data_IF_886416898637
#
_entry.id   IF_886416898637
#
_cell.length_a   1.000
_cell.length_b   1.000
_cell.length_c   1.000
_cell.angle_alpha   90.00
_cell.angle_beta   90.00
_cell.angle_gamma   90.00
#
_symmetry.space_group_name_H-M   'P 1'
#
loop_
_entity.id
_entity.type
_entity.pdbx_description
1 polymer ?
#
# COMPACT_ATOMS: atom_id res chain seq x y z
N UNK A 1 -8.96 16.47 -9.71
CA UNK A 1 -9.11 14.73 -9.31
C UNK A 1 -7.67 14.40 -9.22
N UNK A 2 -7.23 13.99 -7.43
CA UNK A 2 -5.55 14.16 -6.83
C UNK A 2 -4.87 12.44 -8.84
N UNK A 3 -5.82 11.85 -9.29
CA UNK A 3 -5.73 11.29 -10.23
C UNK A 3 -4.88 11.57 -11.42
N UNK A 4 -5.36 13.03 -11.79
CA UNK A 4 -4.89 13.68 -13.63
C UNK A 4 -3.53 13.96 -13.68
N UNK A 5 -3.14 14.66 -12.29
CA UNK A 5 -1.62 14.99 -12.57
C UNK A 5 -0.50 13.87 -12.38
N UNK A 6 0.26 13.68 -12.91
CA UNK A 6 1.71 13.19 -13.23
C UNK A 6 2.68 13.28 -12.05
N UNK A 7 2.69 14.69 -11.85
CA UNK A 7 3.63 14.83 -10.73
C UNK A 7 2.97 13.94 -9.08
N UNK A 8 1.78 14.33 -9.12
CA UNK A 8 1.46 14.01 -7.71
C UNK A 8 1.20 12.07 -8.17
N UNK A 9 1.05 11.84 -9.40
CA UNK A 9 1.04 10.19 -9.42
C UNK A 9 2.62 8.97 -8.41
N UNK A 10 3.79 9.89 -8.88
CA UNK A 10 4.96 9.56 -8.61
C UNK A 10 5.13 9.28 -7.07
N UNK A 11 4.31 10.34 -6.37
CA UNK A 11 4.29 10.51 -4.65
C UNK A 11 3.28 9.46 -4.18
N UNK A 12 1.86 9.00 -4.73
CA UNK A 12 1.11 8.62 -4.10
C UNK A 12 1.89 6.81 -4.42
N UNK A 13 1.39 6.32 -3.11
CA UNK A 13 1.34 4.74 -3.01
C UNK A 13 -0.16 4.06 -2.89
N UNK A 14 -0.54 3.38 -4.41
CA UNK A 14 -1.34 2.66 -4.24
C UNK A 14 -1.17 1.24 -3.41
N UNK A 15 -2.29 0.98 -2.38
CA UNK A 15 -2.81 -0.10 -1.48
C UNK A 15 -3.25 -1.07 -2.33
N UNK A 16 -3.18 -1.93 -3.05
CA UNK A 16 -3.93 -2.87 -3.54
C UNK A 16 -4.12 -4.17 -2.31
N UNK A 17 -5.66 -4.08 -2.04
CA UNK A 17 -5.98 -5.50 -1.69
C UNK A 17 -6.98 -6.34 -2.49
N UNK A 18 -7.31 -7.40 -2.36
CA UNK A 18 -7.36 -8.48 -3.59
C UNK A 18 -7.52 -8.03 -4.74
N UNK A 19 -8.02 -8.39 -5.75
CA UNK A 19 -8.13 -8.18 -6.98
C UNK A 19 -7.94 -7.21 -7.84
N UNK A 20 -7.24 -6.78 -8.10
CA UNK A 20 -7.35 -4.79 -8.78
C UNK A 20 -7.32 -4.89 -10.41
N UNK A 21 -8.80 -4.59 -11.30
CA UNK A 21 -8.32 -4.85 -12.22
C UNK A 21 -7.63 -3.40 -12.68
N UNK A 22 -6.78 -3.57 -13.62
CA UNK A 22 -5.67 -2.86 -13.91
C UNK A 22 -6.42 -1.41 -14.96
N UNK A 23 -6.35 -0.25 -14.57
CA UNK A 23 -6.58 0.70 -16.08
C UNK A 23 -5.43 1.78 -16.06
N UNK A 24 -5.59 2.21 -16.88
CA UNK A 24 -4.49 3.51 -17.47
C UNK A 24 -4.33 4.71 -16.34
N UNK A 25 -5.25 4.56 -15.71
CA UNK A 25 -5.42 5.44 -14.35
C UNK A 25 -4.85 5.30 -13.20
N UNK A 26 -3.67 4.25 -13.21
CA UNK A 26 -2.91 3.53 -12.07
C UNK A 26 -1.80 3.35 -12.31
N UNK A 27 -1.41 3.68 -13.95
CA UNK A 27 0.15 3.68 -14.41
C UNK A 27 0.96 5.02 -13.67
N UNK A 28 2.45 4.45 -13.73
CA UNK A 28 3.50 5.27 -13.16
C UNK A 28 2.99 5.14 -11.50
N UNK A 29 2.30 4.61 -11.08
CA UNK A 29 2.39 4.96 -9.53
C UNK A 29 3.32 3.66 -8.54
N UNK A 30 3.27 3.77 -6.96
CA UNK A 30 3.89 2.43 -6.92
C UNK A 30 2.78 1.67 -6.01
N UNK A 31 2.81 0.91 -6.61
CA UNK A 31 1.59 -0.46 -5.92
C UNK A 31 2.54 -1.31 -5.24
N UNK A 32 1.65 -1.43 -4.23
CA UNK A 32 1.84 -2.44 -3.16
C UNK A 32 0.81 -3.56 -3.03
N UNK A 33 0.98 -4.40 -3.74
CA UNK A 33 -0.25 -5.48 -3.54
C UNK A 33 -0.15 -5.94 -1.61
N UNK A 34 -1.11 -5.56 -0.84
CA UNK A 34 -0.98 -6.33 0.50
C UNK A 34 -1.98 -7.82 0.69
N UNK A 35 -1.51 -8.43 1.15
CA UNK A 35 -1.54 -10.05 1.88
C UNK A 35 -2.22 -10.32 3.22
N UNK A 36 -2.39 -11.20 3.66
CA UNK A 36 -2.16 -11.67 5.22
C UNK A 36 -0.91 -12.00 5.43
N UNK A 37 0.19 -11.85 4.40
CA UNK A 37 1.54 -12.09 4.67
C UNK A 37 2.21 -10.87 5.34
N UNK A 38 3.19 -11.27 6.29
CA UNK A 38 3.93 -10.18 7.28
C UNK A 38 4.76 -9.62 6.48
N UNK A 39 5.43 -9.65 5.69
CA UNK A 39 6.56 -9.09 4.73
C UNK A 39 5.77 -7.79 4.14
N UNK A 40 4.56 -8.49 3.24
CA UNK A 40 3.83 -7.34 2.71
C UNK A 40 3.09 -6.30 3.57
N UNK A 41 3.13 -6.29 4.99
CA UNK A 41 2.68 -5.43 5.83
C UNK A 41 4.00 -4.22 6.26
N UNK A 42 5.45 -5.21 6.47
CA UNK A 42 6.58 -4.98 6.74
C UNK A 42 6.81 -3.76 5.02
N UNK A 43 6.22 -4.61 3.62
CA UNK A 43 7.06 -3.49 2.74
C UNK A 43 5.87 -2.59 2.66
N UNK A 44 4.86 -2.36 3.43
CA UNK A 44 4.05 -1.35 3.36
C UNK A 44 4.25 0.23 4.44
N UNK A 45 4.78 -0.08 5.42
CA UNK A 45 5.19 0.17 6.61
C UNK A 45 6.57 0.85 6.34
N UNK A 46 7.55 0.26 5.56
CA UNK A 46 8.39 0.78 5.10
C UNK A 46 8.35 1.82 3.59
N UNK A 47 7.65 1.49 2.90
CA UNK A 47 7.04 2.45 2.10
C UNK A 47 6.68 3.77 2.36
N UNK A 48 5.47 3.63 3.17
CA UNK A 48 4.81 5.71 3.61
C UNK A 48 5.94 5.84 4.69
N UNK A 49 6.79 5.01 5.27
CA UNK A 49 7.99 5.83 5.93
C UNK A 49 9.13 6.73 5.03
N UNK A 50 9.36 5.68 3.85
CA UNK A 50 10.42 6.81 3.09
C UNK A 50 9.52 7.44 2.28
N UNK A 51 8.16 7.18 2.10
CA UNK A 51 7.66 8.45 1.57
C UNK A 51 7.21 10.13 2.26
N UNK A 52 7.82 9.54 4.10
CA UNK A 52 7.56 10.72 4.47
C UNK A 52 6.38 10.37 5.45
N UNK A 53 5.68 9.71 5.40
CA UNK A 53 4.21 9.68 6.31
C UNK A 53 4.33 9.69 7.39
N UNK A 54 4.23 9.84 8.43
CA UNK A 54 3.85 9.44 10.02
C UNK A 54 2.77 8.24 9.84
N UNK A 55 3.97 6.98 10.19
CA UNK A 55 3.26 5.71 10.73
C UNK A 55 3.68 5.58 11.79
N UNK A 56 2.74 4.44 12.77
CA UNK A 56 2.73 4.20 13.81
C UNK A 56 3.58 2.83 13.29
N UNK A 57 4.75 2.32 14.16
CA UNK A 57 5.40 1.17 13.56
C UNK A 57 4.45 0.32 14.65
N UNK A 58 3.37 -0.79 14.32
CA UNK A 58 3.08 -1.68 14.71
C UNK A 58 3.94 -2.58 15.77
N UNK A 59 3.20 -3.18 16.83
CA UNK A 59 4.40 -4.07 17.16
C UNK A 59 4.52 -5.36 16.63
N UNK A 60 5.51 -5.96 16.93
CA UNK A 60 5.33 -7.15 15.94
C UNK A 60 4.20 -8.34 16.28
N UNK A 61 3.51 -8.38 17.31
CA UNK A 61 2.53 -9.41 17.46
C UNK A 61 1.35 -8.43 16.70
N UNK A 62 1.09 -7.10 17.02
CA UNK A 62 -0.13 -6.60 16.39
C UNK A 62 -0.13 -6.86 15.00
N UNK A 63 0.87 -6.74 14.46
CA UNK A 63 1.37 -7.23 12.89
C UNK A 63 1.17 -8.88 12.41
N UNK A 64 1.26 -9.54 13.06
CA UNK A 64 0.78 -10.68 13.52
C UNK A 64 -0.88 -11.74 13.40
N UNK A 65 -1.62 -10.50 13.96
CA UNK A 65 -2.64 -10.89 14.68
C UNK A 65 -3.70 -10.01 13.87
N UNK A 66 -3.27 -8.93 13.13
CA UNK A 66 -3.99 -8.10 12.04
C UNK A 66 -3.80 -8.24 10.84
N UNK A 67 -5.10 -8.31 10.21
CA UNK A 67 -5.29 -8.14 8.76
C UNK A 67 -5.35 -9.35 8.30
N UNK A 68 -7.07 -9.50 7.62
CA UNK A 68 -7.82 -10.71 6.89
C UNK A 68 -7.62 -9.13 5.73
N UNK A 69 -7.06 -9.91 4.61
CA UNK A 69 -6.97 -9.33 3.39
C UNK A 69 -8.05 -10.10 2.56
N UNK A 70 -8.22 -11.01 2.76
CA UNK A 70 -8.65 -12.01 2.06
C UNK A 70 -10.30 -11.43 1.88
N UNK A 71 -10.55 -11.11 0.33
CA UNK A 71 -11.50 -10.64 -0.10
C UNK A 71 -12.04 -11.64 -1.24
N UNK A 72 -13.40 -12.43 -0.82
CA UNK A 72 -13.86 -12.94 -1.60
C UNK A 72 -14.42 -12.88 -3.17
#
# INVERSE_FOLDING_TARGET
MAFSHSWLAARTILVEVGKVRSCHALEGRHRIKLSNKFEDRWALVRSLEAAGCAVEIPSYELLREVGDFNFE
#
